data_IF_463370689730
#
_entry.id   IF_463370689730
#
_cell.length_a   1.000
_cell.length_b   1.000
_cell.length_c   1.000
_cell.angle_alpha   90.00
_cell.angle_beta   90.00
_cell.angle_gamma   90.00
#
_symmetry.space_group_name_H-M   'P 1'
#
loop_
_entity.id
_entity.type
_entity.pdbx_description
1 polymer ?
#
# COMPACT_ATOMS: atom_id res chain seq x y z
N UNK A 1 -14.73 -14.48 1.11
CA UNK A 1 -14.20 -13.18 0.52
C UNK A 1 -14.67 -13.32 -1.10
N UNK A 2 -15.63 -12.34 -1.24
CA UNK A 2 -16.00 -12.26 -2.66
C UNK A 2 -14.84 -11.16 -3.56
N UNK A 3 -14.35 -11.46 -4.28
CA UNK A 3 -13.66 -10.32 -5.12
C UNK A 3 -13.81 -9.67 -6.05
N UNK A 4 -14.12 -7.95 -5.55
CA UNK A 4 -14.92 -7.24 -6.19
C UNK A 4 -13.23 -6.77 -7.13
N UNK A 5 -12.78 -7.20 -8.61
CA UNK A 5 -11.93 -6.71 -9.52
C UNK A 5 -10.51 -7.58 -9.64
N UNK A 6 -9.83 -7.17 -10.98
CA UNK A 6 -8.70 -7.49 -11.42
C UNK A 6 -7.24 -7.39 -10.81
N UNK A 7 -6.76 -8.73 -10.83
CA UNK A 7 -5.36 -8.94 -10.17
C UNK A 7 -4.97 -8.35 -9.17
N UNK A 8 -5.56 -8.94 -7.97
CA UNK A 8 -5.15 -9.05 -6.76
C UNK A 8 -4.39 -10.38 -6.90
N UNK A 9 -3.11 -10.48 -7.38
CA UNK A 9 -2.01 -12.01 -7.31
C UNK A 9 -1.51 -11.71 -5.82
N UNK A 10 -0.87 -13.07 -5.52
CA UNK A 10 -0.19 -13.34 -4.64
C UNK A 10 0.97 -12.58 -5.33
N UNK A 11 1.74 -11.57 -4.66
CA UNK A 11 3.25 -11.25 -5.36
C UNK A 11 4.09 -12.16 -4.36
N UNK A 12 4.94 -12.62 -4.97
CA UNK A 12 6.74 -12.80 -5.17
C UNK A 12 7.66 -12.16 -4.98
N UNK A 13 7.41 -10.87 -4.97
CA UNK A 13 8.55 -9.72 -4.96
C UNK A 13 7.60 -8.84 -4.05
N UNK A 14 8.98 -8.67 -2.99
CA UNK A 14 8.04 -7.10 -2.24
C UNK A 14 7.27 -7.83 -1.09
N UNK A 15 7.95 -8.43 0.11
CA UNK A 15 7.40 -9.04 1.41
C UNK A 15 7.64 -8.77 2.64
N UNK A 16 6.31 -8.72 3.35
CA UNK A 16 6.76 -8.94 4.77
C UNK A 16 6.07 -10.49 5.66
N UNK A 17 5.72 -11.68 4.89
CA UNK A 17 5.82 -12.45 4.63
C UNK A 17 6.84 -12.98 4.48
N UNK A 18 7.72 -14.03 4.61
CA UNK A 18 8.34 -14.95 3.60
C UNK A 18 8.19 -15.91 2.48
N UNK A 19 6.76 -15.26 2.45
CA UNK A 19 6.25 -16.53 1.58
C UNK A 19 4.82 -15.35 0.06
N UNK A 20 4.19 -14.13 0.97
CA UNK A 20 2.91 -13.62 0.21
C UNK A 20 3.16 -11.92 0.59
N UNK A 21 2.60 -11.55 -0.43
CA UNK A 21 1.51 -9.97 0.10
C UNK A 21 0.92 -10.20 -0.95
N UNK A 22 -0.13 -9.27 -0.92
CA UNK A 22 -1.02 -8.74 -1.86
C UNK A 22 -0.85 -7.82 -2.66
N UNK A 23 -0.47 -7.95 -4.20
CA UNK A 23 -0.26 -6.43 -5.01
C UNK A 23 -1.48 -6.45 -5.70
N UNK A 24 -2.05 -5.23 -5.09
CA UNK A 24 -3.21 -4.80 -6.15
C UNK A 24 -2.62 -3.46 -7.08
N UNK A 25 -3.27 -4.05 -8.58
CA UNK A 25 -2.64 -2.87 -9.71
C UNK A 25 -4.32 -3.07 -10.28
N UNK A 26 -4.47 -1.09 -10.88
CA UNK A 26 -5.05 -1.02 -11.32
C UNK A 26 -4.47 -0.12 -12.50
N UNK A 27 -5.38 -0.12 -13.58
CA UNK A 27 -5.18 1.11 -14.69
C UNK A 27 -6.57 1.85 -14.76
N UNK A 28 -6.12 3.36 -15.50
CA UNK A 28 -7.31 3.81 -15.49
C UNK A 28 -7.84 2.85 -16.73
N UNK A 29 -7.50 1.92 -17.61
CA UNK A 29 -8.33 1.36 -18.91
C UNK A 29 -8.83 0.30 -18.12
N UNK A 30 -8.96 -0.14 -17.03
CA UNK A 30 -9.77 -1.34 -16.94
C UNK A 30 -11.38 -0.87 -16.64
N UNK A 31 -11.75 -2.02 -16.61
CA UNK A 31 -13.77 -1.80 -16.51
C UNK A 31 -13.88 -1.26 -15.19
N UNK A 32 -14.86 -0.41 -15.37
CA UNK A 32 -15.30 0.03 -14.37
C UNK A 32 -16.65 -0.52 -13.67
N UNK A 33 -16.67 -1.23 -12.12
CA UNK A 33 -17.64 -1.87 -11.29
C UNK A 33 -18.16 -1.15 -10.70
N UNK A 34 -19.19 -1.81 -9.83
CA UNK A 34 -19.92 -1.01 -8.97
C UNK A 34 -19.00 -0.64 -8.12
N UNK A 35 -19.85 1.06 -8.09
CA UNK A 35 -19.16 2.07 -6.95
C UNK A 35 -17.58 2.84 -7.52
N UNK A 36 -17.82 2.27 -9.06
CA UNK A 36 -16.46 3.25 -9.56
C UNK A 36 -15.60 2.12 -10.18
N UNK A 37 -14.35 2.66 -9.78
CA UNK A 37 -12.96 1.76 -10.28
C UNK A 37 -12.35 1.66 -9.29
N UNK A 38 -11.65 0.42 -9.21
CA UNK A 38 -11.00 0.00 -8.22
C UNK A 38 -11.04 -1.39 -8.13
N UNK A 39 -9.17 -2.08 -7.27
CA UNK A 39 -9.14 -3.21 -6.99
C UNK A 39 -8.93 -3.36 -5.26
N UNK A 40 -10.34 -4.23 -5.62
CA UNK A 40 -10.19 -4.35 -3.37
C UNK A 40 -10.08 -5.88 -3.20
N UNK A 41 -9.82 -6.50 -2.42
CA UNK A 41 -10.29 -6.93 -1.10
C UNK A 41 -11.66 -6.18 -0.72
N UNK A 42 -12.77 -7.15 -0.06
CA UNK A 42 -13.61 -7.19 0.60
C UNK A 42 -14.26 -7.99 1.59
N UNK A 43 -13.82 -7.73 2.94
CA UNK A 43 -14.71 -8.49 4.32
C UNK A 43 -16.21 -8.30 4.31
N UNK A 44 -16.58 -9.35 4.77
CA UNK A 44 -17.68 -9.86 5.43
C UNK A 44 -18.32 -8.83 5.93
N UNK A 45 -20.13 -7.91 6.00
CA UNK A 45 -20.73 -7.41 7.18
C UNK A 45 -20.62 -7.73 8.24
N UNK A 46 -19.77 -6.84 8.80
CA UNK A 46 -20.06 -6.80 10.60
C UNK A 46 -21.29 -6.07 11.00
N UNK A 47 -21.73 -7.04 11.72
CA UNK A 47 -23.34 -6.49 12.89
C UNK A 47 -23.02 -4.70 13.08
N UNK A 48 -23.67 -3.74 13.55
CA UNK A 48 -23.56 -2.52 13.63
C UNK A 48 -22.80 -2.46 15.32
N UNK A 49 -22.25 -1.50 15.78
CA UNK A 49 -21.82 -0.90 17.29
C UNK A 49 -20.93 -1.96 17.63
N UNK A 50 -19.78 -2.56 16.96
CA UNK A 50 -18.64 -3.24 17.11
C UNK A 50 -17.69 -2.46 17.33
N UNK A 51 -16.68 -3.43 18.17
CA UNK A 51 -15.06 -2.88 18.95
C UNK A 51 -14.53 -3.62 18.14
N UNK A 52 -13.75 -3.02 17.83
CA UNK A 52 -12.67 -3.77 16.43
C UNK A 52 -11.37 -2.97 16.59
N UNK A 53 -10.50 -4.04 16.41
CA UNK A 53 -9.09 -3.60 15.88
C UNK A 53 -8.98 -4.25 14.47
N UNK A 54 -8.41 -3.30 13.10
CA UNK A 54 -8.53 -3.45 11.83
C UNK A 54 -6.80 -3.35 11.66
N UNK A 55 -5.81 -4.36 11.71
CA UNK A 55 -4.55 -3.86 11.75
C UNK A 55 -4.35 -4.78 9.81
N UNK A 56 -3.52 -3.65 9.05
CA UNK A 56 -3.07 -4.21 7.85
C UNK A 56 -1.44 -3.28 7.78
N UNK A 57 -0.63 -3.75 6.73
CA UNK A 57 0.26 -3.27 6.28
C UNK A 57 0.33 -2.59 4.86
N UNK A 58 0.41 -1.42 4.45
CA UNK A 58 1.27 -1.08 3.52
C UNK A 58 2.18 -0.31 2.73
N UNK A 59 2.35 -1.13 1.08
CA UNK A 59 3.81 -0.58 0.72
C UNK A 59 3.42 0.44 -0.37
N UNK A 60 3.82 1.19 -0.67
CA UNK A 60 3.90 2.33 -1.80
C UNK A 60 5.21 1.98 -2.49
N UNK A 61 5.13 1.83 -3.46
CA UNK A 61 6.71 1.62 -4.48
C UNK A 61 7.33 2.75 -4.85
N UNK A 62 8.79 2.73 -4.87
CA UNK A 62 9.32 3.83 -4.82
C UNK A 62 10.66 3.60 -5.69
N UNK A 63 10.11 3.80 -7.13
CA UNK A 63 10.86 3.79 -8.68
C UNK A 63 10.71 2.51 -9.22
N UNK A 64 11.28 2.55 -10.57
CA UNK A 64 11.07 1.47 -11.74
C UNK A 64 9.47 1.61 -12.25
N UNK A 65 9.10 0.68 -13.14
CA UNK A 65 7.82 0.52 -13.74
C UNK A 65 6.38 0.61 -12.65
N UNK A 66 6.71 0.61 -11.24
CA UNK A 66 5.65 0.42 -10.29
C UNK A 66 5.59 1.87 -9.77
N UNK A 67 6.29 2.47 -9.59
CA UNK A 67 6.38 3.81 -8.92
C UNK A 67 5.12 4.68 -8.11
N UNK A 68 4.82 4.30 -7.04
CA UNK A 68 3.52 5.21 -6.31
C UNK A 68 3.88 6.53 -6.54
N UNK A 69 3.67 7.58 -8.25
CA UNK A 69 3.79 9.00 -8.94
C UNK A 69 2.45 9.59 -7.49
N UNK A 70 2.74 10.97 -7.48
CA UNK A 70 2.38 11.86 -6.66
C UNK A 70 0.78 12.12 -7.87
N UNK A 71 0.00 12.18 -7.70
CA UNK A 71 -1.39 12.82 -8.13
C UNK A 71 -1.79 14.44 -8.44
N UNK A 72 -2.43 15.12 -9.36
CA UNK A 72 -3.04 16.52 -8.73
C UNK A 72 -3.36 16.24 -7.81
N UNK A 73 -3.58 17.57 -7.80
CA UNK A 73 -5.08 17.54 -5.84
C UNK A 73 -6.09 17.42 -6.75
N UNK A 74 -7.31 16.95 -5.79
CA UNK A 74 -8.73 16.64 -6.02
C UNK A 74 -8.58 15.07 -6.74
N UNK A 75 -7.21 14.45 -7.22
CA UNK A 75 -7.14 12.69 -7.91
C UNK A 75 -6.79 12.25 -6.26
N UNK A 76 -7.58 12.24 -5.37
CA UNK A 76 -7.14 11.57 -3.70
C UNK A 76 -7.94 10.03 -4.27
N UNK A 77 -6.93 9.36 -3.67
CA UNK A 77 -7.04 7.54 -3.37
C UNK A 77 -7.17 6.96 -1.85
N UNK A 78 -8.97 6.48 -2.43
CA UNK A 78 -8.87 5.64 -1.54
C UNK A 78 -8.20 3.98 -1.21
N UNK A 79 -7.76 3.88 -0.29
CA UNK A 79 -6.52 2.82 -0.02
C UNK A 79 -7.09 1.60 1.29
N UNK A 80 -7.52 2.63 2.22
CA UNK A 80 -8.58 1.66 2.99
C UNK A 80 -10.28 1.87 3.14
N UNK A 81 -11.50 1.41 3.21
CA UNK A 81 -12.36 2.18 3.75
C UNK A 81 -13.39 0.79 4.01
N UNK A 82 -13.81 1.54 5.35
CA UNK A 82 -15.08 0.68 6.21
C UNK A 82 -16.64 1.09 5.12
N UNK A 83 -16.72 0.39 4.32
CA UNK A 83 -17.86 0.72 3.14
C UNK A 83 -19.71 0.05 4.30
N UNK A 84 -20.19 1.57 4.27
CA UNK A 84 -21.60 1.20 5.14
C UNK A 84 -22.36 0.55 3.89
N UNK A 85 -22.89 -0.65 4.32
CA UNK A 85 -24.38 -1.24 3.49
C UNK A 85 -25.65 -0.58 3.74
N UNK A 86 -25.89 0.31 2.51
CA UNK A 86 -27.45 0.99 2.81
C UNK A 86 -28.81 -0.09 3.61
N UNK A 87 -29.50 0.25 3.98
CA UNK A 87 -30.94 -0.12 4.04
C UNK A 87 -31.82 -0.53 3.46
N UNK A 88 -31.99 -0.99 2.36
CA UNK A 88 -32.95 -1.02 1.48
C UNK A 88 -34.71 -0.69 1.78
N UNK A 89 -34.90 -1.59 3.05
CA UNK A 89 -36.08 -1.65 3.59
C UNK A 89 -36.79 -0.08 3.98
N UNK A 90 -35.55 0.35 4.18
CA UNK A 90 -36.03 1.97 5.09
C UNK A 90 -35.73 3.22 3.33
N UNK A 91 -35.85 2.61 2.25
CA UNK A 91 -35.46 3.48 1.25
C UNK A 91 -34.47 4.15 1.07
N UNK A 92 -32.96 4.01 1.92
CA UNK A 92 -31.88 4.21 1.20
C UNK A 92 -30.85 3.29 0.70
N UNK A 93 -30.53 4.56 -0.34
CA UNK A 93 -30.17 3.85 -2.06
C UNK A 93 -28.94 4.24 -2.17
N UNK A 94 -27.93 4.55 -1.18
CA UNK A 94 -26.55 4.99 -1.00
C UNK A 94 -26.12 5.39 -0.21
N UNK A 95 -25.14 4.51 0.98
CA UNK A 95 -24.25 5.30 2.22
C UNK A 95 -22.89 5.06 1.40
N UNK A 96 -22.44 6.39 1.95
CA UNK A 96 -20.73 6.48 1.61
C UNK A 96 -19.67 5.59 2.58
N UNK A 97 -19.19 5.49 2.72
CA UNK A 97 -17.84 4.51 3.62
C UNK A 97 -18.28 5.74 4.88
N UNK A 98 -18.36 5.29 6.30
CA UNK A 98 -18.29 6.21 7.41
C UNK A 98 -16.65 6.27 7.77
N UNK A 99 -15.27 5.64 6.70
CA UNK A 99 -14.18 5.51 7.70
C UNK A 99 -13.53 5.54 6.02
N UNK A 100 -12.38 6.09 5.79
CA UNK A 100 -11.07 5.49 5.02
C UNK A 100 -9.97 5.74 5.30
N UNK A 101 -9.05 5.35 5.11
CA UNK A 101 -7.56 6.06 4.58
C UNK A 101 -7.68 6.13 3.69
N UNK A 102 -6.76 7.73 3.16
CA UNK A 102 -6.46 8.36 2.03
C UNK A 102 -5.30 8.76 1.58
N UNK A 103 -4.61 8.92 0.53
CA UNK A 103 -3.05 9.18 -0.31
C UNK A 103 -3.91 10.46 -0.80
N UNK A 104 -3.74 11.86 -0.73
CA UNK A 104 -3.66 13.29 -1.36
C UNK A 104 -2.66 13.68 -1.57
N UNK A 105 -3.02 14.80 -2.51
CA UNK A 105 -1.75 15.85 -3.15
C UNK A 105 -2.65 17.00 -2.31
N UNK A 106 -1.86 17.69 -1.84
CA UNK A 106 -2.05 18.95 -0.68
C UNK A 106 -2.43 20.03 -1.83
N UNK A 107 -3.04 21.02 -2.10
CA UNK A 107 -2.93 22.11 -3.37
C UNK A 107 -2.37 22.96 -3.30
N UNK A 108 -1.52 23.26 -1.74
CA UNK A 108 -0.94 24.44 -1.22
C UNK A 108 0.52 24.16 -1.67
N UNK A 109 1.51 22.75 -0.96
CA UNK A 109 2.60 22.84 -1.43
C UNK A 109 2.55 21.56 -2.21
N UNK A 110 1.70 20.69 -2.89
CA UNK A 110 1.80 19.99 -3.72
C UNK A 110 2.67 18.76 -2.81
N UNK A 111 2.62 18.45 -1.78
CA UNK A 111 2.90 17.09 -0.74
C UNK A 111 2.36 16.21 -1.12
N UNK A 112 2.57 14.77 -1.16
CA UNK A 112 1.92 13.53 -1.09
C UNK A 112 1.48 13.32 0.45
N UNK A 113 0.33 13.45 1.29
CA UNK A 113 0.11 12.95 2.41
C UNK A 113 -1.10 12.11 2.77
N UNK A 114 -1.14 10.95 3.96
CA UNK A 114 -2.00 10.45 4.49
C UNK A 114 -3.76 11.23 4.66
N UNK A 115 -4.47 11.03 4.74
CA UNK A 115 -5.52 11.31 5.82
C UNK A 115 -6.61 10.25 6.15
N UNK A 116 -7.09 10.43 7.00
CA UNK A 116 -8.29 9.64 7.94
C UNK A 116 -9.44 10.68 7.67
N UNK A 117 -10.61 10.21 6.83
CA UNK A 117 -12.23 10.79 6.94
C UNK A 117 -12.80 9.56 7.73
N UNK A 118 -13.05 10.70 8.89
CA UNK A 118 -14.30 10.01 9.59
C UNK A 118 -16.00 10.88 9.45
N UNK A 119 -16.64 9.83 9.01
CA UNK A 119 -18.31 10.46 8.87
C UNK A 119 -19.47 9.59 9.30
N UNK A 120 -20.14 10.42 10.18
CA UNK A 120 -21.16 9.87 11.00
C UNK A 120 -22.90 10.58 10.17
N UNK A 121 -23.61 9.78 10.64
CA UNK A 121 -25.23 9.99 10.87
C UNK A 121 -25.85 9.26 11.70
N UNK A 122 -26.53 9.94 12.45
CA UNK A 122 -27.20 9.75 13.60
C UNK A 122 -29.08 9.41 13.02
N UNK A 123 -29.56 9.87 11.79
CA UNK A 123 -30.97 9.55 11.27
C UNK A 123 -30.95 8.30 10.94
N UNK A 124 -32.22 7.78 11.35
CA UNK A 124 -32.64 6.09 10.65
C UNK A 124 -32.47 6.32 9.59
N UNK A 125 -33.29 7.53 8.42
CA UNK A 125 -32.60 7.46 7.16
C UNK A 125 -31.89 8.20 6.77
N UNK A 126 -30.85 8.09 5.82
CA UNK A 126 -29.28 8.99 5.35
C UNK A 126 -30.08 9.38 3.79
N UNK A 127 -30.66 10.78 3.87
CA UNK A 127 -31.34 10.77 2.60
C UNK A 127 -29.99 10.81 1.82
N UNK A 128 -30.25 10.53 0.45
CA UNK A 128 -29.10 10.62 -0.74
C UNK A 128 -28.64 11.72 -1.07
N UNK A 129 -29.88 12.88 -0.67
CA UNK A 129 -28.70 14.37 -1.08
C UNK A 129 -27.69 15.00 -0.10
N UNK A 130 -27.90 14.04 1.01
CA UNK A 130 -27.08 14.88 2.34
C UNK A 130 -26.72 13.33 3.37
N UNK A 131 -25.34 13.17 2.72
CA UNK A 131 -24.75 11.62 3.12
C UNK A 131 -24.44 12.05 4.52
N UNK A 132 -25.09 12.46 5.56
CA UNK A 132 -24.21 13.21 6.90
C UNK A 132 -23.37 14.42 6.50
N UNK A 133 -23.73 15.49 6.69
CA UNK A 133 -22.82 16.78 7.11
C UNK A 133 -22.18 16.69 8.24
N UNK A 134 -21.69 15.40 9.00
CA UNK A 134 -20.81 15.58 10.01
C UNK A 134 -19.82 14.42 9.66
N UNK A 135 -18.47 15.60 9.27
CA UNK A 135 -17.81 14.78 8.38
C UNK A 135 -16.50 15.53 9.29
N UNK A 136 -15.11 14.52 9.55
CA UNK A 136 -14.42 14.99 9.83
C UNK A 136 -12.97 14.68 9.22
N UNK A 137 -11.93 15.23 8.92
CA UNK A 137 -10.85 14.90 8.53
C UNK A 137 -9.47 15.49 9.21
N UNK A 138 -8.16 14.01 9.31
CA UNK A 138 -7.42 14.25 10.11
C UNK A 138 -6.37 13.94 8.95
N UNK A 139 -5.15 15.04 8.92
CA UNK A 139 -3.79 15.22 8.27
C UNK A 139 -3.34 13.95 8.74
N UNK A 140 -2.27 13.07 8.08
CA UNK A 140 -1.51 12.17 9.07
C UNK A 140 -0.16 11.99 8.43
N UNK A 141 0.16 13.61 7.61
CA UNK A 141 1.32 13.83 7.53
C UNK A 141 1.38 13.30 6.03
N UNK A 142 3.03 13.45 5.64
CA UNK A 142 3.24 13.20 4.30
C UNK A 142 3.70 11.51 4.27
N UNK A 143 3.64 11.14 2.95
CA UNK A 143 4.00 9.27 2.87
C UNK A 143 5.20 9.74 1.97
N UNK A 144 5.25 10.79 1.65
CA UNK A 144 7.10 10.60 0.58
C UNK A 144 8.02 10.03 1.16
N UNK A 145 7.93 10.17 2.48
CA UNK A 145 9.59 9.54 3.02
C UNK A 145 9.15 8.60 3.34
N UNK A 146 7.82 7.92 3.25
CA UNK A 146 7.13 6.48 3.37
C UNK A 146 7.59 5.21 2.48
N UNK A 147 7.41 6.05 0.74
CA UNK A 147 7.72 5.33 -0.15
C UNK A 147 8.95 4.17 -0.01
N UNK A 148 8.66 2.88 -0.50
CA UNK A 148 9.59 2.51 -0.76
C UNK A 148 9.99 1.23 0.62
N UNK A 149 9.09 2.03 1.91
CA UNK A 149 8.94 1.38 3.05
C UNK A 149 7.30 0.89 3.50
N UNK A 150 7.20 -0.32 4.18
CA UNK A 150 6.00 -0.37 5.11
C UNK A 150 5.54 -0.01 5.92
N UNK A 151 4.50 0.75 5.80
CA UNK A 151 3.91 1.43 6.61
C UNK A 151 3.09 0.24 7.61
N UNK A 152 2.07 0.27 9.01
CA UNK A 152 1.82 -0.44 9.97
C UNK A 152 0.96 0.04 10.35
N UNK A 153 -0.49 0.08 9.86
CA UNK A 153 -1.86 0.74 10.42
C UNK A 153 -2.41 -0.16 11.52
N UNK A 154 -3.28 0.40 12.43
CA UNK A 154 -3.78 -0.27 13.36
C UNK A 154 -4.80 0.73 14.01
N UNK A 155 -6.35 0.71 13.45
CA UNK A 155 -7.55 1.33 13.45
C UNK A 155 -8.15 0.35 14.39
N UNK A 156 -8.15 1.43 15.53
CA UNK A 156 -9.13 0.59 16.68
C UNK A 156 -10.34 1.62 16.58
N UNK A 157 -11.56 0.96 16.31
CA UNK A 157 -12.77 1.20 16.07
C UNK A 157 -13.57 0.64 16.78
N UNK A 158 -14.54 1.46 17.71
CA UNK A 158 -15.69 0.89 18.36
C UNK A 158 -16.78 2.03 17.94
N UNK A 159 -17.42 1.74 16.88
CA UNK A 159 -18.70 2.36 15.93
C UNK A 159 -19.83 2.61 16.73
N UNK A 160 -20.22 3.74 16.38
CA UNK A 160 -21.46 4.56 17.31
C UNK A 160 -21.87 5.51 16.10
N UNK A 161 -22.84 6.21 16.28
CA UNK A 161 -23.37 7.06 15.59
C UNK A 161 -24.01 8.17 16.72
N UNK A 162 -23.99 8.07 18.13
CA UNK A 162 -24.70 8.87 18.91
C UNK A 162 -23.27 8.73 20.33
N UNK A 163 -22.95 10.03 20.63
CA UNK A 163 -22.40 10.16 21.51
C UNK A 163 -22.44 8.98 23.10
N UNK A 164 -23.50 8.85 23.05
CA UNK A 164 -23.75 7.80 23.73
C UNK A 164 -23.78 6.74 24.43
N UNK A 165 -23.21 6.21 22.90
CA UNK A 165 -22.84 4.80 22.62
C UNK A 165 -21.32 4.72 23.03
N UNK A 166 -20.78 5.92 22.94
CA UNK A 166 -19.06 5.79 23.58
C UNK A 166 -18.30 5.55 22.61
N UNK A 167 -18.38 6.07 21.34
CA UNK A 167 -17.77 5.62 20.50
C UNK A 167 -16.63 5.85 20.71
N UNK A 168 -14.93 5.24 19.76
CA UNK A 168 -14.02 5.86 19.38
C UNK A 168 -13.44 5.38 18.32
N UNK A 169 -12.26 6.54 17.92
CA UNK A 169 -11.48 5.77 16.59
C UNK A 169 -9.84 6.66 17.07
N UNK A 170 -9.24 4.95 17.28
CA UNK A 170 -7.94 5.55 17.32
C UNK A 170 -7.43 5.12 16.56
N UNK A 171 -5.97 5.37 15.67
CA UNK A 171 -5.29 5.09 14.71
C UNK A 171 -4.12 5.18 15.05
N UNK A 172 -3.23 3.84 14.60
CA UNK A 172 -2.01 4.18 14.89
C UNK A 172 -1.24 4.24 13.22
N UNK A 173 0.06 4.87 13.07
CA UNK A 173 0.65 4.76 12.34
C UNK A 173 2.38 4.31 12.72
N UNK A 174 2.62 2.88 12.29
CA UNK A 174 3.87 2.19 13.01
C UNK A 174 4.22 2.37 14.23
N UNK A 175 3.01 2.54 15.13
CA UNK A 175 3.36 1.99 16.81
C UNK A 175 2.51 3.33 17.30
N UNK A 176 2.99 4.41 16.70
CA UNK A 176 2.26 5.91 16.98
C UNK A 176 0.78 6.33 16.74
N UNK A 177 0.37 6.81 17.62
CA UNK A 177 -0.59 7.19 18.05
C UNK A 177 -0.88 9.02 16.77
N UNK A 178 -1.87 8.54 16.59
CA UNK A 178 -1.92 9.70 14.90
C UNK A 178 -3.21 10.30 14.54
N UNK A 179 -4.37 9.69 15.53
CA UNK A 179 -5.91 9.69 15.48
C UNK A 179 -5.96 9.98 16.47
N UNK A 180 -7.01 10.43 17.52
CA UNK A 180 -7.78 9.84 18.46
C UNK A 180 -8.80 11.23 18.96
N UNK A 181 -10.27 10.10 18.31
CA UNK A 181 -11.38 10.72 18.18
C UNK A 181 -12.40 9.92 19.04
N UNK A 182 -13.70 10.58 19.81
CA UNK A 182 -14.39 9.92 21.00
C UNK A 182 -16.18 10.52 19.85
N UNK A 183 -15.85 11.11 19.01
CA UNK A 183 -16.83 11.51 18.27
C UNK A 183 -17.40 10.35 17.88
N UNK A 184 -18.84 9.98 17.28
CA UNK A 184 -19.25 9.19 16.58
C UNK A 184 -18.33 8.95 14.94
N UNK A 185 -19.09 7.65 14.18
CA UNK A 185 -17.92 7.18 13.02
C UNK A 185 -18.76 6.48 11.98
N UNK A 186 -20.14 6.13 12.46
CA UNK A 186 -21.18 5.26 11.75
C UNK A 186 -22.32 5.69 11.48
N UNK A 187 -22.87 5.04 10.83
CA UNK A 187 -24.69 5.32 10.00
C UNK A 187 -25.58 4.77 11.20
N UNK A 188 -26.47 4.78 11.62
CA UNK A 188 -27.94 4.63 12.06
C UNK A 188 -28.75 3.45 11.48
N UNK A 189 -27.85 2.54 10.90
CA UNK A 189 -28.38 1.39 10.48
C UNK A 189 -28.43 0.02 10.62
N UNK A 190 -29.05 -0.72 10.18
CA UNK A 190 -29.42 -2.31 10.92
C UNK A 190 -28.21 -2.98 10.63
N UNK A 191 -27.42 -2.70 9.83
CA UNK A 191 -25.89 -3.36 8.98
C UNK A 191 -25.08 -2.60 9.63
N UNK A 192 -23.96 -3.37 9.98
CA UNK A 192 -22.42 -2.42 10.18
C UNK A 192 -22.22 -2.60 8.70
N UNK A 193 -20.20 -1.99 8.83
CA UNK A 193 -19.47 -1.89 8.25
C UNK A 193 -19.12 -3.40 7.14
N UNK A 194 -18.47 -3.11 6.04
CA UNK A 194 -18.03 -4.18 5.51
C UNK A 194 -16.43 -3.38 5.34
N UNK A 195 -15.47 -3.93 5.43
CA UNK A 195 -13.67 -3.68 5.44
C UNK A 195 -13.66 -4.10 3.75
N UNK A 196 -12.98 -2.71 3.15
CA UNK A 196 -12.37 -3.20 1.63
C UNK A 196 -10.55 -2.38 1.94
N UNK A 197 -9.96 -3.17 1.14
CA UNK A 197 -8.44 -2.62 1.15
C UNK A 197 -7.97 -3.08 -0.09
N UNK A 198 -7.06 -2.18 -0.55
CA UNK A 198 -7.03 -1.90 -1.67
C UNK A 198 -6.68 -0.73 -2.76
N UNK A 199 -6.99 -0.35 -3.80
CA UNK A 199 -6.90 0.75 -4.67
C UNK A 199 -8.78 1.15 -4.60
N UNK A 200 -9.07 2.24 -4.45
CA UNK A 200 -10.55 2.68 -4.85
C UNK A 200 -10.00 4.33 -5.71
N UNK A 201 -10.04 4.19 -7.27
CA UNK A 201 -9.40 5.52 -7.40
C UNK A 201 -10.66 5.95 -8.42
N UNK A 202 -11.51 6.89 -7.73
CA UNK A 202 -13.19 6.85 -7.73
C UNK A 202 -12.87 8.17 -9.35
N UNK A 203 -12.01 8.66 -9.34
CA UNK A 203 -12.31 9.76 -10.68
C UNK A 203 -12.07 8.91 -12.37
N UNK A 204 -11.30 8.31 -12.00
CA UNK A 204 -10.87 7.53 -13.05
C UNK A 204 -11.84 6.65 -14.01
N UNK A 205 -13.05 6.96 -13.33
CA UNK A 205 -14.57 6.39 -14.08
C UNK A 205 -14.97 7.74 -14.79
N UNK A 206 -14.56 8.68 -14.80
CA UNK A 206 -14.83 9.70 -15.51
C UNK A 206 -16.12 10.33 -14.88
N UNK A 207 -16.87 10.25 -13.80
CA UNK A 207 -17.77 10.87 -13.14
C UNK A 207 -17.47 12.41 -12.83
N UNK A 208 -16.34 13.02 -12.31
CA UNK A 208 -15.71 14.48 -12.45
C UNK A 208 -14.97 14.70 -12.93
N UNK A 209 -15.20 15.57 -13.65
CA UNK A 209 -14.38 16.50 -14.73
C UNK A 209 -13.69 17.43 -14.02
N UNK A 210 -13.15 17.21 -12.69
CA UNK A 210 -12.26 18.23 -12.26
C UNK A 210 -11.39 17.64 -11.60
N UNK A 211 -11.42 16.20 -11.48
CA UNK A 211 -10.79 15.23 -11.07
C UNK A 211 -9.77 14.26 -12.10
N UNK A 212 -9.03 14.95 -13.02
CA UNK A 212 -8.57 14.83 -14.46
C UNK A 212 -7.26 13.82 -14.02
N UNK A 213 -7.04 12.53 -13.32
CA UNK A 213 -5.70 12.32 -13.21
C UNK A 213 -4.55 11.87 -14.69
N UNK A 214 -3.68 12.55 -14.78
CA UNK A 214 -2.92 12.14 -15.85
C UNK A 214 -1.95 10.49 -15.62
N UNK A 215 -1.90 9.89 -14.39
CA UNK A 215 -1.82 8.69 -14.29
C UNK A 215 -2.62 7.66 -14.62
N UNK A 216 -1.88 6.67 -15.50
CA UNK A 216 -2.71 5.26 -16.02
C UNK A 216 -2.60 4.35 -15.49
N UNK A 217 -2.07 4.11 -14.18
CA UNK A 217 -1.24 2.70 -13.60
C UNK A 217 -1.11 3.28 -11.94
N UNK A 218 -1.89 2.37 -10.93
CA UNK A 218 -1.60 2.43 -9.65
C UNK A 218 -1.20 0.66 -9.38
N UNK A 219 -0.22 1.28 -8.34
CA UNK A 219 0.35 -0.26 -7.64
C UNK A 219 0.45 -0.11 -5.93
N UNK A 220 -0.54 -0.82 -5.16
CA UNK A 220 0.14 -0.35 -4.08
C UNK A 220 0.29 -1.98 -3.24
N UNK A 221 0.94 -2.34 -2.27
CA UNK A 221 0.98 -3.77 -1.71
C UNK A 221 0.61 -3.43 -0.01
N UNK A 222 -0.34 -4.80 0.12
CA UNK A 222 -0.87 -5.35 1.50
C UNK A 222 -0.43 -6.37 2.05
N UNK A 223 0.34 -6.12 3.24
CA UNK A 223 0.10 -7.27 4.03
C UNK A 223 -0.74 -7.25 5.62
N UNK A 224 -0.25 -8.62 6.32
CA UNK A 224 -0.75 -8.36 7.96
C UNK A 224 -2.67 -7.90 8.08
N UNK A 225 -3.10 -8.07 7.13
CA UNK A 225 -4.83 -7.80 7.31
C UNK A 225 -5.36 -8.32 7.91
N UNK A 226 -5.79 -8.22 9.27
CA UNK A 226 -6.31 -8.73 10.29
C UNK A 226 -7.30 -7.65 10.97
N UNK A 227 -8.62 -8.68 11.27
CA UNK A 227 -9.88 -7.97 12.17
C UNK A 227 -9.94 -8.90 13.62
N UNK A 228 -10.05 -8.09 14.52
CA UNK A 228 -9.65 -8.89 15.91
C UNK A 228 -10.35 -8.20 16.68
N UNK A 229 -11.88 -8.82 17.13
CA UNK A 229 -13.04 -8.28 18.35
C UNK A 229 -12.50 -8.01 19.59
N UNK A 230 -12.57 -6.86 20.10
CA UNK A 230 -12.23 -6.38 21.69
C UNK A 230 -13.57 -6.82 22.11
N UNK A 231 -13.45 -7.49 23.33
CA UNK A 231 -14.30 -8.23 24.20
C UNK A 231 -14.25 -7.82 25.83
N UNK A 232 -15.11 -7.13 26.48
CA UNK A 232 -15.00 -6.61 27.45
C UNK A 232 -14.06 -5.12 27.71
N UNK A 233 -13.59 -4.53 29.03
CA UNK A 233 -13.30 -3.16 29.55
C UNK A 233 -12.05 -3.59 29.21
N UNK A 234 -11.40 -3.34 27.80
CA UNK A 234 -9.94 -3.43 27.77
C UNK A 234 -9.23 -1.92 27.99
N UNK A 235 -8.67 -1.58 29.26
CA UNK A 235 -8.38 -0.49 29.86
C UNK A 235 -6.81 -0.43 29.39
N UNK A 236 -6.45 -1.08 28.64
CA UNK A 236 -5.06 -0.70 27.87
C UNK A 236 -5.34 -0.94 26.67
N UNK A 237 -4.38 0.34 25.51
CA UNK A 237 -4.50 0.36 24.27
C UNK A 237 -4.01 -1.25 23.64
N UNK A 238 -4.57 -1.55 22.94
CA UNK A 238 -4.55 -3.43 22.95
C UNK A 238 -3.50 -3.04 21.41
N UNK A 239 -1.93 -3.74 21.96
CA UNK A 239 -0.65 -3.30 21.62
C UNK A 239 -1.24 -3.52 19.82
N UNK A 240 -0.84 -2.02 19.36
CA UNK A 240 -0.98 -1.50 17.92
C UNK A 240 -0.26 -2.58 17.20
N UNK A 241 -0.47 -2.82 15.56
CA UNK A 241 0.25 -3.50 14.95
C UNK A 241 1.81 -2.72 14.90
N UNK A 242 2.78 -3.18 15.81
CA UNK A 242 4.08 -3.24 15.73
C UNK A 242 4.49 -3.17 14.57
N UNK A 243 5.81 -1.84 14.12
CA UNK A 243 6.22 -1.60 13.08
C UNK A 243 6.92 -3.18 12.84
N UNK A 244 5.87 -3.77 11.81
CA UNK A 244 6.92 -4.95 11.12
C UNK A 244 8.24 -4.98 10.14
N UNK A 245 8.97 -5.44 11.23
CA UNK A 245 10.78 -5.32 10.57
C UNK A 245 10.65 -5.45 9.03
N UNK A 246 11.06 -4.68 8.24
CA UNK A 246 11.47 -4.30 6.82
C UNK A 246 12.37 -5.85 6.64
N UNK A 247 12.29 -6.84 5.54
CA UNK A 247 13.34 -7.61 5.13
C UNK A 247 13.82 -7.34 4.08
N UNK A 248 15.63 -8.10 4.92
CA UNK A 248 16.41 -8.07 3.75
C UNK A 248 16.27 -8.23 2.29
N UNK A 249 17.08 -7.65 1.40
CA UNK A 249 16.44 -8.01 -0.09
C UNK A 249 17.21 -9.06 -0.05
N UNK A 250 17.45 -9.70 -1.05
CA UNK A 250 17.66 -10.87 -1.75
C UNK A 250 18.30 -10.43 -3.56
N UNK A 251 19.89 -10.67 -3.42
CA UNK A 251 20.58 -9.96 -4.28
C UNK A 251 20.48 -11.30 -5.59
N UNK A 252 20.30 -11.07 -6.72
CA UNK A 252 20.44 -11.94 -7.99
C UNK A 252 20.82 -11.37 -9.10
N UNK A 253 21.50 -11.85 -9.85
CA UNK A 253 21.82 -11.04 -11.37
C UNK A 253 22.18 -12.48 -12.02
N UNK A 254 21.83 -11.81 -13.46
CA UNK A 254 22.81 -12.66 -14.81
C UNK A 254 24.12 -12.18 -15.51
N UNK A 255 24.97 -12.72 -15.93
CA UNK A 255 25.48 -12.84 -16.47
C UNK A 255 26.20 -13.36 -17.98
N UNK A 256 26.24 -12.57 -19.23
CA UNK A 256 26.41 -13.68 -20.08
C UNK A 256 27.14 -12.76 -21.13
N UNK A 257 28.58 -13.89 -21.72
CA UNK A 257 28.76 -14.93 -21.51
C UNK A 257 29.17 -14.71 -20.23
N UNK A 258 29.44 -15.91 -19.38
CA UNK A 258 30.48 -16.49 -18.28
C UNK A 258 31.61 -16.74 -18.66
N UNK A 259 32.04 -16.92 -19.83
CA UNK A 259 33.36 -17.12 -20.24
C UNK A 259 33.77 -16.98 -21.17
N UNK A 260 34.94 -16.83 -21.91
CA UNK A 260 35.43 -16.67 -23.18
C UNK A 260 36.69 -16.21 -23.70
N UNK A 261 37.35 -15.56 -24.48
CA UNK A 261 38.72 -14.88 -25.16
C UNK A 261 39.05 -13.34 -25.01
N UNK A 262 40.21 -13.14 -24.08
CA UNK A 262 39.65 -11.77 -23.81
C UNK A 262 40.34 -11.42 -25.67
N UNK A 263 39.57 -9.77 -25.77
CA UNK A 263 38.71 -8.95 -24.85
C UNK A 263 37.18 -9.63 -24.51
N UNK A 264 36.92 -9.85 -23.33
CA UNK A 264 35.42 -10.53 -23.20
C UNK A 264 34.45 -9.66 -22.53
N UNK A 265 33.52 -9.09 -23.66
CA UNK A 265 32.84 -8.42 -23.02
C UNK A 265 31.19 -9.43 -22.29
N UNK A 266 30.95 -8.96 -21.43
CA UNK A 266 29.72 -9.60 -20.24
C UNK A 266 28.86 -8.96 -20.15
N UNK A 267 27.68 -9.04 -20.14
CA UNK A 267 26.71 -8.25 -20.08
C UNK A 267 25.79 -8.64 -18.67
N UNK A 268 25.64 -7.93 -17.54
CA UNK A 268 25.58 -8.22 -16.35
C UNK A 268 23.62 -7.54 -16.27
N UNK A 269 22.60 -8.01 -15.91
CA UNK A 269 21.42 -8.35 -15.58
C UNK A 269 20.99 -8.01 -14.11
N UNK A 270 20.34 -7.32 -13.35
CA UNK A 270 20.02 -7.20 -11.76
C UNK A 270 18.69 -8.11 -11.99
N UNK A 271 18.55 -8.87 -11.44
CA UNK A 271 17.27 -9.53 -10.90
C UNK A 271 17.23 -9.42 -9.52
N UNK A 272 17.61 -8.96 -9.11
CA UNK A 272 17.28 -8.82 -7.17
C UNK A 272 15.97 -8.31 -7.02
N UNK A 273 15.19 -8.72 -5.68
CA UNK A 273 14.61 -8.94 -5.43
C UNK A 273 14.20 -8.04 -3.79
N UNK A 274 13.10 -7.59 -3.19
CA UNK A 274 12.69 -6.39 -2.34
C UNK A 274 13.11 -5.67 -2.23
N UNK A 275 13.11 -4.21 -0.99
CA UNK A 275 12.89 -3.08 -1.45
C UNK A 275 14.50 -2.38 -1.46
N UNK A 276 14.85 -2.43 -2.22
CA UNK A 276 16.54 -2.19 -2.53
C UNK A 276 16.68 -0.45 -2.75
N UNK A 277 17.31 -0.12 -1.79
CA UNK A 277 17.97 1.09 -1.88
C UNK A 277 19.12 1.58 -2.56
N UNK A 278 19.92 0.88 -2.46
CA UNK A 278 20.70 0.63 -2.86
C UNK A 278 22.23 -0.47 -3.93
N UNK A 279 22.93 -0.09 -4.69
CA UNK A 279 23.51 -1.21 -5.09
C UNK A 279 24.84 -1.22 -5.93
N UNK A 280 25.73 -1.85 -5.57
CA UNK A 280 26.70 -2.10 -6.19
C UNK A 280 27.59 -3.17 -6.80
N UNK A 281 27.55 -3.50 -7.92
CA UNK A 281 27.88 -4.38 -8.69
C UNK A 281 29.80 -4.16 -8.79
N UNK A 282 30.67 -5.29 -8.32
CA UNK A 282 32.52 -4.94 -9.06
C UNK A 282 32.58 -6.26 -9.41
N UNK A 283 33.09 -6.27 -10.58
CA UNK A 283 33.37 -6.53 -11.58
C UNK A 283 35.14 -7.93 -11.23
N UNK A 284 35.62 -7.96 -10.27
CA UNK A 284 36.35 -8.50 -9.77
C UNK A 284 37.98 -8.08 -10.29
N UNK A 285 38.12 -7.22 -11.27
CA UNK A 285 38.86 -6.82 -11.67
C UNK A 285 39.50 -5.25 -11.29
N UNK A 286 38.86 -4.48 -10.53
CA UNK A 286 38.94 -3.01 -9.43
C UNK A 286 37.32 -2.49 -10.02
N UNK A 287 37.08 -2.98 -10.97
CA UNK A 287 35.96 -1.61 -11.48
C UNK A 287 34.83 -2.04 -10.73
N UNK A 288 33.77 -1.23 -10.35
CA UNK A 288 32.61 -1.48 -9.92
C UNK A 288 31.64 -0.44 -10.59
N UNK A 289 30.32 -0.42 -10.52
CA UNK A 289 28.93 0.31 -10.70
C UNK A 289 28.02 -0.13 -10.02
N UNK A 290 27.12 1.16 -10.36
CA UNK A 290 26.09 1.14 -9.50
C UNK A 290 24.23 1.01 -10.49
N UNK A 291 24.99 1.39 -11.41
CA UNK A 291 23.85 1.03 -12.62
C UNK A 291 23.20 -0.51 -13.05
N UNK A 292 22.10 -0.60 -12.72
CA UNK A 292 21.64 -2.05 -12.86
C UNK A 292 21.21 -1.79 -14.72
N UNK A 293 21.92 -3.11 -15.12
CA UNK A 293 21.86 -3.59 -16.59
C UNK A 293 22.93 -2.87 -17.26
N UNK A 294 24.26 -3.40 -17.56
CA UNK A 294 25.21 -3.02 -17.22
C UNK A 294 26.61 -4.26 -18.54
N UNK A 295 27.40 -3.05 -19.41
CA UNK A 295 28.59 -4.28 -20.07
C UNK A 295 29.74 -3.63 -19.21
N UNK A 296 30.50 -4.85 -19.35
CA UNK A 296 31.51 -4.49 -18.66
C UNK A 296 32.70 -5.63 -20.04
N UNK A 297 33.92 -5.16 -20.00
CA UNK A 297 34.73 -5.68 -20.70
C UNK A 297 36.31 -6.61 -20.01
N UNK A 298 36.47 -7.17 -20.01
CA UNK A 298 37.99 -7.74 -19.46
C UNK A 298 38.95 -8.24 -20.43
N UNK A 299 40.15 -7.13 -20.52
CA UNK A 299 41.11 -7.02 -21.49
C UNK A 299 42.15 -7.76 -21.19
N UNK A 300 42.04 -9.27 -20.34
CA UNK A 300 43.19 -9.60 -19.75
C UNK A 300 42.72 -11.39 -19.43
N UNK A 301 43.32 -12.44 -19.53
CA UNK A 301 43.24 -13.46 -19.12
C UNK A 301 42.80 -13.21 -18.05
N UNK A 302 42.32 -14.09 -17.14
CA UNK A 302 42.32 -14.29 -15.28
C UNK A 302 40.76 -15.13 -15.33
N UNK A 303 40.50 -15.17 -13.99
CA UNK A 303 39.17 -15.80 -13.59
C UNK A 303 38.44 -14.77 -12.72
N UNK A 304 37.81 -14.12 -12.99
CA UNK A 304 37.04 -12.96 -12.02
C UNK A 304 35.71 -13.34 -11.31
N UNK A 305 35.63 -12.66 -10.14
CA UNK A 305 34.54 -12.68 -9.16
C UNK A 305 33.92 -11.75 -9.22
N UNK A 306 32.80 -11.40 -10.14
CA UNK A 306 31.92 -10.46 -10.28
C UNK A 306 30.94 -10.23 -9.03
N UNK A 307 30.48 -9.66 -8.61
CA UNK A 307 29.90 -9.60 -7.23
C UNK A 307 28.67 -8.70 -6.98
N UNK A 308 27.53 -8.64 -6.67
CA UNK A 308 26.31 -8.21 -6.78
C UNK A 308 26.19 -7.54 -5.25
N UNK A 309 26.19 -6.61 -4.25
CA UNK A 309 25.49 -6.71 -3.30
C UNK A 309 24.35 -5.33 -3.50
N UNK A 310 23.07 -5.57 -2.39
CA UNK A 310 22.19 -4.87 -2.52
C UNK A 310 21.80 -4.60 -0.97
N UNK A 311 21.22 -3.09 -0.86
CA UNK A 311 20.48 -2.93 0.98
C UNK A 311 19.65 -2.63 0.29
N UNK A 312 19.12 -2.44 1.94
CA UNK A 312 17.38 -1.55 2.26
C UNK A 312 17.84 -1.12 4.31
N UNK A 313 16.91 -0.52 4.45
CA UNK A 313 16.70 -0.57 6.18
C UNK A 313 17.13 -1.51 6.89
N UNK A 314 16.99 -2.83 6.20
CA UNK A 314 16.98 -3.90 7.66
C UNK A 314 18.31 -5.19 7.09
N UNK A 315 18.94 -4.00 6.21
CA UNK A 315 20.93 -4.92 5.90
C UNK A 315 21.25 -4.85 4.77
N UNK A 316 21.86 -5.83 4.23
CA UNK A 316 22.54 -5.79 3.17
C UNK A 316 22.13 -7.63 3.04
N UNK A 317 22.36 -8.00 1.23
CA UNK A 317 22.49 -9.14 0.71
C UNK A 317 23.47 -9.19 -0.01
N UNK A 318 24.07 -10.20 -0.43
CA UNK A 318 25.10 -10.24 -2.21
C UNK A 318 25.29 -11.69 -2.65
N UNK A 319 25.50 -11.66 -3.72
CA UNK A 319 25.82 -12.77 -4.66
C UNK A 319 27.00 -12.68 -5.60
N UNK A 320 27.11 -13.64 -6.18
CA UNK A 320 28.51 -13.66 -7.27
C UNK A 320 28.42 -14.64 -8.28
N UNK A 321 28.70 -14.38 -9.38
CA UNK A 321 29.86 -14.84 -10.40
C UNK A 321 30.53 -15.25 -11.25
N UNK A 322 31.08 -16.42 -11.42
CA UNK A 322 32.60 -16.67 -12.03
C UNK A 322 32.64 -16.21 -13.50
N UNK A 323 33.88 -15.09 -13.75
CA UNK A 323 33.62 -15.04 -15.45
C UNK A 323 35.11 -15.39 -15.46
N UNK A 324 34.99 -16.41 -16.39
CA UNK A 324 36.61 -17.05 -16.92
C UNK A 324 36.77 -16.44 -18.97
N UNK A 325 37.98 -15.64 -18.21
CA UNK A 325 38.62 -15.36 -19.26
C UNK A 325 39.43 -15.99 -20.03
N UNK A 326 39.94 -16.68 -20.91
CA UNK A 326 40.59 -17.59 -21.54
C UNK A 326 41.81 -16.89 -22.76
N UNK A 327 42.81 -17.00 -22.86
CA UNK A 327 43.77 -16.93 -23.98
C UNK A 327 43.40 -17.28 -25.29
N UNK A 328 43.77 -16.46 -26.29
CA UNK A 328 42.98 -16.55 -28.02
C UNK A 328 43.55 -18.53 -27.95
#
# INVERSE_FOLDING_TARGET
MNNYAYSGNPSTNYSVSPTHSYRFELHSTDPKVEGGKRAELEGAPEPPLQNRIYNFSTYLPNGGSEDYALDKPECDEIIAQWHQNPDPEDKETSCGPPLCLILNTDPKDGRGYYSVMQLWDSRAITPSNNLGNNRTYFDLGSYEGDKGKWVNWSFHVKWGWLASQNPKLEVYKDGVLVVNSNSPNTFNDKKGVNQQFGIYKWEWDGSDSRAISMLTKRVIYFDDMTVTQITGNVTDPVNPAQPKAEIKPVASFTATPTSGKYPLKVTFKDTSTGNITSRTLTFGDRYSTTTTNTTHTYNSRGTYTAKLIVTNSAGDSSTTKTITVRRY
#
